data_IF_267823880791
#
_entry.id   IF_267823880791
#
_cell.length_a   1.000
_cell.length_b   1.000
_cell.length_c   1.000
_cell.angle_alpha   90.00
_cell.angle_beta   90.00
_cell.angle_gamma   90.00
#
_symmetry.space_group_name_H-M   'P 1'
#
loop_
_entity.id
_entity.type
_entity.pdbx_description
1 polymer ?
#
# COMPACT_ATOMS: atom_id res chain seq x y z
N UNK A 1 -8.15 -51.76 25.07
CA UNK A 1 -8.79 -50.57 23.64
C UNK A 1 -9.70 -50.16 24.81
N UNK A 2 -9.33 -49.08 25.27
CA UNK A 2 -8.89 -47.52 24.56
C UNK A 2 -8.35 -46.82 26.09
N UNK A 3 -7.01 -46.51 25.36
CA UNK A 3 -6.06 -46.09 26.89
C UNK A 3 -6.25 -44.53 26.81
N UNK A 4 -6.86 -44.01 28.00
CA UNK A 4 -5.67 -43.23 28.46
C UNK A 4 -5.17 -41.80 27.90
N UNK A 5 -6.03 -40.89 28.71
CA UNK A 5 -5.76 -39.93 28.27
C UNK A 5 -6.64 -38.67 29.35
N UNK A 6 -5.44 -38.54 30.19
CA UNK A 6 -5.37 -37.17 31.74
C UNK A 6 -4.79 -37.19 32.67
N UNK A 7 -3.97 -37.50 33.08
CA UNK A 7 -2.95 -36.62 34.13
C UNK A 7 -1.26 -36.38 34.33
N UNK A 8 -1.43 -35.00 34.82
CA UNK A 8 0.07 -34.63 35.29
C UNK A 8 1.18 -34.22 34.10
N UNK A 9 1.17 -32.89 34.07
CA UNK A 9 1.86 -32.09 34.81
C UNK A 9 1.86 -30.54 34.94
N UNK A 10 1.38 -29.85 35.06
CA UNK A 10 1.30 -28.45 35.38
C UNK A 10 2.70 -28.28 36.34
N UNK A 11 3.96 -28.12 35.47
CA UNK A 11 4.83 -27.76 36.23
C UNK A 11 4.91 -25.95 35.99
N UNK A 12 4.45 -25.49 37.21
CA UNK A 12 4.84 -24.11 37.47
C UNK A 12 6.01 -23.71 37.83
N UNK A 13 6.91 -22.90 37.30
CA UNK A 13 7.85 -22.76 36.95
C UNK A 13 7.94 -20.69 36.86
N UNK A 14 7.22 -20.47 38.15
CA UNK A 14 8.07 -18.80 38.53
C UNK A 14 9.62 -18.73 38.38
N UNK A 15 10.50 -18.49 37.87
CA UNK A 15 11.69 -17.53 37.67
C UNK A 15 11.14 -16.05 38.18
N UNK A 16 11.44 -15.70 39.22
CA UNK A 16 11.59 -14.08 39.18
C UNK A 16 13.14 -13.50 38.86
N UNK A 17 13.17 -13.34 37.71
CA UNK A 17 13.91 -12.26 36.49
C UNK A 17 13.28 -10.60 35.91
N UNK A 18 13.34 -9.57 36.47
CA UNK A 18 13.12 -8.76 35.57
C UNK A 18 12.95 -9.10 33.74
N UNK A 19 12.11 -9.90 33.29
CA UNK A 19 12.15 -9.68 31.81
C UNK A 19 12.21 -8.45 31.08
N UNK A 20 13.68 -7.89 30.97
CA UNK A 20 13.80 -6.76 29.89
C UNK A 20 13.04 -7.46 29.11
N UNK A 21 12.06 -7.53 28.11
CA UNK A 21 11.54 -7.47 27.12
C UNK A 21 12.10 -6.84 25.96
N UNK A 22 13.42 -7.03 26.06
CA UNK A 22 14.22 -6.80 24.46
C UNK A 22 13.62 -6.96 23.43
N UNK A 23 12.32 -6.33 23.21
CA UNK A 23 11.93 -6.35 21.66
C UNK A 23 13.13 -6.51 20.62
N UNK A 24 13.17 -7.57 19.98
CA UNK A 24 14.71 -8.03 19.31
C UNK A 24 13.67 -6.63 17.99
N UNK A 25 14.27 -5.59 17.50
CA UNK A 25 13.97 -5.02 16.36
C UNK A 25 13.82 -5.72 15.28
N UNK A 26 12.54 -5.32 15.05
CA UNK A 26 11.91 -5.95 13.72
C UNK A 26 12.03 -4.82 12.46
N UNK A 27 12.29 -4.76 11.20
CA UNK A 27 12.34 -4.16 10.18
C UNK A 27 11.62 -4.48 9.70
N UNK A 28 9.99 -3.62 9.02
CA UNK A 28 8.67 -3.91 8.31
C UNK A 28 9.62 -3.48 7.08
N UNK A 29 9.10 -4.27 6.29
CA UNK A 29 9.49 -4.39 4.77
C UNK A 29 8.32 -4.29 3.22
N UNK A 30 9.07 -3.55 2.61
CA UNK A 30 7.78 -4.20 1.22
C UNK A 30 9.29 -4.75 0.33
N UNK A 31 9.10 -5.74 -0.17
CA UNK A 31 9.97 -5.92 -1.28
C UNK A 31 9.82 -6.40 -2.74
N UNK A 32 10.53 -6.04 -3.41
CA UNK A 32 10.09 -6.01 -5.07
C UNK A 32 11.04 -7.21 -5.68
N UNK A 33 10.65 -7.77 -6.10
CA UNK A 33 10.85 -9.02 -7.45
C UNK A 33 11.08 -8.47 -8.64
N UNK A 34 12.03 -8.90 -9.18
CA UNK A 34 12.38 -8.28 -10.89
C UNK A 34 11.56 -8.34 -11.55
N UNK A 35 10.92 -7.55 -12.17
CA UNK A 35 9.95 -7.66 -13.36
C UNK A 35 10.43 -8.64 -14.44
N UNK A 36 11.61 -8.81 -14.96
CA UNK A 36 12.31 -9.75 -15.75
C UNK A 36 12.21 -11.27 -15.11
N UNK A 37 11.88 -11.00 -14.25
CA UNK A 37 11.79 -12.63 -13.27
C UNK A 37 10.38 -13.18 -13.72
N UNK A 38 9.48 -12.28 -13.64
CA UNK A 38 7.96 -12.75 -13.83
C UNK A 38 7.86 -13.98 -15.29
N UNK A 39 7.25 -14.96 -14.84
CA UNK A 39 7.22 -15.69 -16.09
C UNK A 39 5.66 -15.04 -16.93
N UNK A 40 5.38 -13.92 -16.60
CA UNK A 40 3.70 -13.52 -16.86
C UNK A 40 4.11 -12.25 -17.03
N UNK A 41 3.77 -10.77 -17.55
CA UNK A 41 4.34 -10.03 -17.04
C UNK A 41 2.89 -8.96 -16.83
N UNK A 42 3.18 -8.74 -15.64
CA UNK A 42 1.36 -7.86 -15.05
C UNK A 42 1.24 -6.92 -16.59
N UNK A 43 -0.44 -6.94 -16.24
CA UNK A 43 -0.76 -5.72 -17.53
C UNK A 43 -0.12 -4.53 -16.70
N UNK A 44 0.04 -3.19 -17.74
CA UNK A 44 0.56 -1.77 -17.12
C UNK A 44 -1.05 -1.70 -16.68
N UNK A 45 -1.15 -0.92 -15.64
CA UNK A 45 -2.26 -0.14 -15.24
C UNK A 45 -2.05 0.93 -16.54
N UNK A 46 -3.92 0.34 -17.16
CA UNK A 46 -4.41 1.24 -17.99
C UNK A 46 -4.98 2.61 -16.88
N UNK A 47 -4.70 3.73 -17.89
CA UNK A 47 -4.88 4.82 -17.69
C UNK A 47 -6.33 5.24 -17.80
N UNK A 48 -7.12 5.11 -16.62
CA UNK A 48 -8.44 5.51 -16.67
C UNK A 48 -8.55 6.44 -17.48
N UNK A 49 -9.77 6.96 -18.33
CA UNK A 49 -10.23 8.00 -18.65
C UNK A 49 -10.51 9.36 -17.78
N UNK A 50 -9.70 10.04 -18.10
CA UNK A 50 -9.42 11.57 -16.89
C UNK A 50 -10.46 12.09 -16.85
N UNK A 51 -11.53 12.05 -17.90
CA UNK A 51 -12.51 13.41 -17.90
C UNK A 51 -13.52 13.03 -17.36
N UNK A 52 -14.12 12.27 -16.06
CA UNK A 52 -15.26 11.59 -15.69
C UNK A 52 -15.85 13.29 -15.20
N UNK A 53 -17.00 13.43 -15.86
CA UNK A 53 -18.03 14.36 -15.59
C UNK A 53 -19.79 14.34 -15.39
N UNK A 54 -20.72 14.91 -14.48
CA UNK A 54 -21.89 14.38 -14.32
C UNK A 54 -22.11 14.96 -13.21
N UNK A 55 -23.79 14.84 -12.80
CA UNK A 55 -24.35 15.56 -11.49
C UNK A 55 -24.12 14.85 -10.75
N UNK A 56 -24.01 15.15 -9.34
CA UNK A 56 -23.51 14.99 -7.91
C UNK A 56 -24.38 15.49 -7.05
N UNK A 57 -24.72 15.24 -6.01
CA UNK A 57 -25.49 15.51 -4.84
C UNK A 57 -24.17 16.03 -3.91
N UNK A 58 -23.80 17.65 -3.55
CA UNK A 58 -23.00 18.26 -2.71
C UNK A 58 -23.22 18.47 -1.67
N UNK A 59 -22.86 17.67 -0.23
CA UNK A 59 -22.86 18.80 1.09
C UNK A 59 -21.75 19.05 1.64
N UNK A 60 -21.69 20.14 1.64
CA UNK A 60 -20.41 21.16 2.45
C UNK A 60 -20.63 21.04 4.15
N UNK A 61 -19.64 21.30 4.57
CA UNK A 61 -20.21 22.22 6.39
C UNK A 61 -20.74 23.34 6.52
N UNK A 62 -20.94 23.81 5.22
CA UNK A 62 -21.46 25.08 5.54
C UNK A 62 -22.76 24.93 5.30
N UNK A 63 -23.15 24.18 4.25
CA UNK A 63 -24.67 23.99 3.90
C UNK A 63 -25.22 22.34 4.53
N UNK A 64 -25.83 22.24 5.05
CA UNK A 64 -27.06 21.11 5.95
C UNK A 64 -27.53 20.22 4.83
N UNK A 65 -27.90 21.38 3.36
CA UNK A 65 -29.03 20.66 2.49
C UNK A 65 -28.02 19.96 1.54
N UNK A 66 -27.96 18.92 0.49
CA UNK A 66 -27.67 18.33 -0.31
C UNK A 66 -28.23 19.22 -0.97
N UNK A 67 -27.00 20.09 -2.20
CA UNK A 67 -27.40 20.41 -3.84
C UNK A 67 -26.84 19.79 -4.90
N UNK A 68 -27.57 19.70 -6.01
CA UNK A 68 -27.48 18.75 -7.07
C UNK A 68 -26.40 20.07 -8.14
N UNK A 69 -25.35 19.64 -7.99
CA UNK A 69 -24.43 20.66 -9.28
C UNK A 69 -23.39 19.47 -10.27
N UNK A 70 -23.21 19.95 -11.08
CA UNK A 70 -22.29 19.44 -11.80
C UNK A 70 -20.45 19.11 -12.04
N UNK A 71 -20.21 18.41 -11.54
CA UNK A 71 -19.19 17.68 -11.24
C UNK A 71 -18.48 17.54 -12.56
N UNK A 72 -16.55 17.92 -12.22
CA UNK A 72 -16.00 17.69 -13.38
C UNK A 72 -14.92 16.91 -12.71
N UNK A 73 -14.07 15.85 -13.23
CA UNK A 73 -12.66 15.09 -12.66
C UNK A 73 -11.61 15.90 -13.42
N UNK A 74 -10.53 16.18 -13.19
CA UNK A 74 -9.08 16.24 -13.87
C UNK A 74 -8.47 15.60 -13.14
N UNK A 75 -7.12 15.39 -13.78
CA UNK A 75 -6.24 15.22 -13.01
C UNK A 75 -5.52 15.20 -11.33
N UNK A 76 -5.98 16.58 -11.68
CA UNK A 76 -5.41 17.40 -10.49
C UNK A 76 -6.27 17.97 -9.57
N UNK A 77 -7.90 18.03 -9.94
CA UNK A 77 -8.81 18.92 -9.66
C UNK A 77 -10.20 17.99 -10.03
N UNK A 78 -11.17 18.15 -8.87
CA UNK A 78 -12.65 18.10 -9.50
C UNK A 78 -13.10 19.26 -9.01
N UNK A 79 -13.69 19.43 -9.97
CA UNK A 79 -14.70 21.05 -10.10
C UNK A 79 -15.81 21.30 -9.77
N UNK A 80 -16.79 21.88 -9.26
CA UNK A 80 -18.19 21.52 -9.33
C UNK A 80 -18.61 23.15 -9.58
N UNK A 81 -19.82 23.24 -9.92
CA UNK A 81 -20.39 24.37 -10.66
C UNK A 81 -21.98 24.41 -10.45
N UNK A 82 -22.81 25.55 -10.31
CA UNK A 82 -23.95 25.78 -10.48
C UNK A 82 -24.57 26.36 -11.79
N UNK A 83 -25.39 25.56 -12.51
CA UNK A 83 -25.89 26.58 -13.76
C UNK A 83 -24.66 27.06 -14.70
N UNK A 84 -23.42 26.12 -14.88
CA UNK A 84 -21.70 26.51 -15.33
C UNK A 84 -21.51 27.95 -14.64
N UNK A 85 -22.01 28.24 -13.72
CA UNK A 85 -20.77 29.32 -12.81
C UNK A 85 -20.38 28.01 -11.14
N UNK A 86 -19.04 28.38 -11.89
CA UNK A 86 -17.87 27.72 -11.15
C UNK A 86 -18.04 27.86 -9.61
N UNK A 87 -18.52 27.18 -8.50
CA UNK A 87 -18.69 27.19 -7.14
C UNK A 87 -17.46 26.46 -6.77
N UNK A 88 -16.40 25.78 -6.98
CA UNK A 88 -15.32 25.33 -6.06
C UNK A 88 -14.76 24.32 -6.77
N UNK A 89 -13.50 24.64 -6.14
CA UNK A 89 -12.30 23.55 -6.68
C UNK A 89 -11.77 22.68 -5.46
N UNK A 90 -11.57 21.27 -5.52
CA UNK A 90 -11.42 20.45 -5.06
C UNK A 90 -10.34 19.62 -5.57
N UNK A 91 -8.89 20.46 -5.09
CA UNK A 91 -7.51 19.62 -4.98
C UNK A 91 -7.16 18.34 -4.98
N UNK A 92 -7.11 17.24 -5.77
CA UNK A 92 -6.94 15.65 -5.29
C UNK A 92 -5.85 15.73 -4.86
N UNK A 93 -4.75 16.46 -4.97
CA UNK A 93 -3.25 16.14 -4.06
C UNK A 93 -3.66 17.00 -2.36
N UNK A 94 -4.85 17.29 -2.11
CA UNK A 94 -5.10 18.07 -0.59
C UNK A 94 -5.93 16.56 0.28
N UNK A 95 -6.89 15.96 -0.55
CA UNK A 95 -7.32 15.00 0.08
C UNK A 95 -6.69 13.81 0.44
N UNK A 96 -6.73 14.22 1.94
CA UNK A 96 -5.92 12.64 3.15
C UNK A 96 -6.96 11.29 3.17
N UNK A 97 -8.20 11.89 2.91
CA UNK A 97 -9.04 10.14 2.75
C UNK A 97 -10.08 10.20 1.69
N UNK A 98 -10.60 9.24 0.76
CA UNK A 98 -11.95 8.77 0.21
C UNK A 98 -12.42 7.50 0.16
N UNK A 99 -13.48 7.98 1.24
CA UNK A 99 -13.99 6.74 1.65
C UNK A 99 -15.71 6.77 1.49
N UNK A 100 -16.15 5.33 1.81
CA UNK A 100 -18.01 5.50 1.91
C UNK A 100 -18.31 6.37 2.47
N UNK A 101 -19.55 7.12 2.31
CA UNK A 101 -20.04 7.78 3.67
C UNK A 101 -20.75 7.37 5.04
N UNK A 102 -20.45 7.17 5.74
CA UNK A 102 -20.79 6.19 7.14
C UNK A 102 -21.99 6.25 7.66
N UNK A 103 -23.40 7.31 6.95
CA UNK A 103 -24.70 7.58 7.32
C UNK A 103 -25.10 7.14 5.58
N UNK A 104 -26.14 5.65 6.23
CA UNK A 104 -27.24 4.55 5.33
C UNK A 104 -28.16 5.95 5.04
N UNK A 105 -28.46 7.09 5.24
CA UNK A 105 -29.15 7.77 4.82
C UNK A 105 -29.08 9.11 3.84
N UNK A 106 -28.37 8.34 3.30
CA UNK A 106 -27.41 9.20 2.12
C UNK A 106 -26.60 7.87 1.43
N UNK A 107 -27.34 6.95 0.33
CA UNK A 107 -27.18 6.48 -0.30
C UNK A 107 -26.32 6.57 -1.44
N UNK A 108 -25.49 5.34 -1.93
CA UNK A 108 -24.04 6.14 -2.78
C UNK A 108 -23.26 7.39 -2.15
N UNK A 109 -23.50 7.30 -0.71
CA UNK A 109 -22.44 8.50 -0.64
C UNK A 109 -20.73 8.64 -0.42
N UNK A 110 -19.98 9.67 -0.98
CA UNK A 110 -18.68 10.03 -1.02
C UNK A 110 -18.02 10.47 -0.10
N UNK A 111 -16.91 10.63 0.89
CA UNK A 111 -16.97 11.15 1.46
C UNK A 111 -15.19 11.61 1.24
N UNK A 112 -14.90 12.89 0.66
CA UNK A 112 -13.46 13.42 0.44
C UNK A 112 -13.47 14.37 1.61
N UNK A 113 -11.75 13.85 2.41
CA UNK A 113 -11.60 14.29 3.62
C UNK A 113 -10.22 15.08 3.37
N UNK A 114 -10.00 16.31 3.68
CA UNK A 114 -9.15 17.29 3.32
C UNK A 114 -8.37 17.39 4.76
N UNK A 115 -7.00 18.61 5.23
CA UNK A 115 -7.09 18.49 6.83
C UNK A 115 -8.01 19.47 7.52
N UNK A 116 -8.99 20.69 6.35
CA UNK A 116 -9.73 21.70 7.22
C UNK A 116 -11.15 21.26 7.04
N UNK A 117 -11.45 20.35 6.25
CA UNK A 117 -12.63 20.36 5.27
C UNK A 117 -13.27 18.68 5.03
N UNK A 118 -14.21 18.64 5.17
CA UNK A 118 -14.86 17.33 4.60
C UNK A 118 -16.06 17.47 3.77
N UNK A 119 -15.82 17.23 2.35
CA UNK A 119 -17.15 17.20 1.55
C UNK A 119 -17.87 15.59 1.36
N UNK A 120 -19.04 15.63 1.42
CA UNK A 120 -20.12 14.72 1.12
C UNK A 120 -20.44 14.88 -0.53
N UNK A 121 -19.79 14.09 -1.34
CA UNK A 121 -20.49 13.88 -2.56
C UNK A 121 -21.83 12.43 -2.51
N UNK A 122 -23.05 12.39 -3.28
CA UNK A 122 -23.87 11.25 -3.46
C UNK A 122 -24.13 11.12 -4.88
N UNK A 123 -23.89 10.23 -5.78
CA UNK A 123 -24.46 9.58 -6.45
C UNK A 123 -25.82 9.22 -6.82
N UNK A 124 -26.60 9.18 -7.88
CA UNK A 124 -27.94 8.89 -8.34
C UNK A 124 -28.13 7.16 -8.17
N UNK A 125 -27.01 6.70 -8.21
CA UNK A 125 -27.08 5.29 -8.58
C UNK A 125 -25.77 4.66 -8.00
N UNK A 126 -26.04 3.04 -7.61
CA UNK A 126 -24.60 2.46 -8.07
C UNK A 126 -23.54 2.62 -8.96
N UNK A 127 -24.44 2.52 -10.16
CA UNK A 127 -23.08 2.65 -11.02
C UNK A 127 -22.36 3.75 -11.64
N UNK A 128 -23.60 4.70 -11.36
CA UNK A 128 -22.37 5.90 -11.49
C UNK A 128 -21.80 6.09 -9.82
N UNK A 129 -22.45 5.70 -9.01
CA UNK A 129 -20.94 5.85 -7.56
C UNK A 129 -20.08 5.18 -8.54
N UNK A 130 -19.90 3.81 -8.51
CA UNK A 130 -19.04 3.21 -9.02
C UNK A 130 -18.14 3.52 -9.93
N UNK A 131 -18.65 4.32 -10.40
CA UNK A 131 -17.51 5.46 -11.81
C UNK A 131 -17.38 6.43 -11.38
N UNK A 132 -18.01 6.98 -10.16
CA UNK A 132 -16.97 8.32 -9.92
C UNK A 132 -16.16 8.18 -8.51
N UNK A 133 -16.28 6.31 -8.09
CA UNK A 133 -15.49 6.14 -6.65
C UNK A 133 -13.71 5.53 -7.77
N UNK A 134 -14.17 4.95 -8.90
CA UNK A 134 -13.30 4.40 -9.46
C UNK A 134 -12.18 5.57 -10.35
N UNK A 135 -12.97 6.57 -10.99
CA UNK A 135 -11.94 7.46 -11.39
C UNK A 135 -11.39 8.33 -10.68
N UNK A 136 -11.91 8.80 -9.02
CA UNK A 136 -11.50 9.71 -7.99
C UNK A 136 -10.26 8.75 -7.37
N UNK A 137 -10.64 7.52 -7.12
CA UNK A 137 -9.45 6.78 -6.19
C UNK A 137 -8.48 6.52 -7.01
N UNK A 138 -9.01 6.45 -8.19
CA UNK A 138 -7.33 6.42 -9.02
C UNK A 138 -6.21 7.43 -9.42
N UNK A 139 -7.22 8.69 -9.07
CA UNK A 139 -6.31 10.07 -9.24
C UNK A 139 -5.98 10.82 -7.88
N UNK A 140 -6.12 9.89 -7.16
CA UNK A 140 -5.75 10.56 -5.23
C UNK A 140 -4.57 9.54 -5.34
N UNK A 141 -3.54 9.89 -4.27
CA UNK A 141 -2.75 9.18 -3.78
C UNK A 141 -2.84 8.19 -2.61
N UNK A 142 -2.40 6.99 -3.43
CA UNK A 142 -3.09 5.32 -2.43
C UNK A 142 -3.81 5.33 -1.19
N UNK A 143 -2.52 6.13 -0.60
CA UNK A 143 -2.55 6.33 1.05
C UNK A 143 -4.15 6.75 1.56
N UNK A 144 -4.16 8.11 0.58
CA UNK A 144 -5.42 8.76 0.40
C UNK A 144 -6.65 7.41 0.60
N UNK A 145 -7.22 6.69 -0.07
CA UNK A 145 -7.92 6.15 -0.23
C UNK A 145 -8.56 4.58 0.86
N UNK A 146 -9.45 5.11 0.84
CA UNK A 146 -10.06 3.74 2.18
C UNK A 146 -10.19 2.96 2.19
N UNK A 147 -9.87 2.08 2.86
CA UNK A 147 -9.87 0.21 2.93
C UNK A 147 -10.98 -0.22 2.37
N UNK A 148 -12.01 0.01 2.09
CA UNK A 148 -13.17 -0.42 1.89
C UNK A 148 -13.49 -0.35 -0.01
N UNK A 149 -12.77 0.90 -0.66
CA UNK A 149 -12.58 1.26 -1.80
C UNK A 149 -11.32 0.55 -2.73
N UNK A 150 -10.20 0.37 -1.47
CA UNK A 150 -9.25 -0.20 -2.09
C UNK A 150 -9.47 -1.60 -2.17
N UNK A 151 -10.05 -2.69 -1.48
CA UNK A 151 -10.62 -3.98 -1.28
C UNK A 151 -10.98 -3.54 -2.86
N UNK A 152 -12.91 -2.90 -2.98
CA UNK A 152 -13.50 -3.39 -3.70
C UNK A 152 -12.82 -2.95 -5.32
N UNK A 153 -12.23 -1.94 -5.84
CA UNK A 153 -11.73 -1.65 -7.04
C UNK A 153 -10.39 -2.86 -6.96
N UNK A 154 -10.18 -3.60 -6.04
CA UNK A 154 -8.74 -4.16 -6.38
C UNK A 154 -7.55 -3.17 -6.23
N UNK A 155 -7.44 -2.01 -5.60
CA UNK A 155 -6.80 -1.05 -5.87
C UNK A 155 -5.35 -1.77 -5.38
N UNK A 156 -4.18 -2.07 -5.78
CA UNK A 156 -3.27 -2.76 -5.69
C UNK A 156 -2.36 -2.19 -4.82
N UNK A 157 -2.54 -2.14 -3.26
CA UNK A 157 -1.98 -1.52 -2.65
C UNK A 157 -0.76 -0.93 -2.14
N UNK A 158 -0.53 -0.72 -3.26
CA UNK A 158 1.27 -1.06 -3.29
C UNK A 158 1.52 -2.10 -2.69
N UNK A 159 0.83 -3.27 -3.40
CA UNK A 159 1.47 -4.55 -3.69
C UNK A 159 1.37 -5.06 -4.99
N UNK A 160 2.10 -4.09 -5.80
CA UNK A 160 2.15 -4.91 -7.23
C UNK A 160 2.45 -6.27 -7.10
N UNK A 161 1.94 -6.92 -8.45
CA UNK A 161 1.98 -8.57 -9.04
C UNK A 161 3.49 -9.03 -7.77
N UNK A 162 4.63 -8.15 -8.26
CA UNK A 162 6.29 -8.49 -7.95
C UNK A 162 6.48 -8.31 -6.61
N UNK A 163 5.77 -7.35 -5.74
CA UNK A 163 5.84 -6.79 -4.01
C UNK A 163 5.51 -8.26 -3.63
N UNK A 164 6.26 -8.18 -2.21
CA UNK A 164 6.14 -8.95 -0.97
C UNK A 164 6.06 -7.79 0.52
N UNK A 165 5.31 -8.31 1.48
CA UNK A 165 5.65 -7.97 2.80
C UNK A 165 5.82 -8.64 3.44
N UNK A 166 6.98 -8.60 4.28
CA UNK A 166 7.80 -9.32 5.26
C UNK A 166 8.44 -8.24 6.41
N UNK A 167 8.55 -9.39 7.41
CA UNK A 167 9.63 -8.75 8.41
C UNK A 167 11.14 -9.58 8.42
N UNK A 168 12.39 -8.34 8.48
CA UNK A 168 13.41 -8.44 8.56
C UNK A 168 14.40 -8.82 9.41
N UNK A 169 15.08 -9.43 9.88
CA UNK A 169 15.62 -8.84 11.37
C UNK A 169 17.18 -8.11 11.16
N UNK A 170 17.61 -7.51 11.92
CA UNK A 170 18.85 -6.66 11.65
C UNK A 170 20.07 -7.58 11.65
N UNK A 171 19.47 -8.53 12.27
CA UNK A 171 20.96 -10.21 12.10
C UNK A 171 20.97 -10.44 11.09
N UNK A 172 20.17 -10.73 9.93
CA UNK A 172 20.31 -11.33 8.80
C UNK A 172 21.33 -10.40 7.60
N UNK A 173 21.71 -11.46 7.36
CA UNK A 173 23.11 -10.81 6.30
C UNK A 173 22.05 -10.64 4.95
N UNK A 174 22.55 -9.51 4.09
CA UNK A 174 22.14 -9.23 2.61
C UNK A 174 21.49 -10.82 2.11
N UNK A 175 22.65 -11.56 1.96
CA UNK A 175 21.99 -12.76 0.85
C UNK A 175 20.63 -13.73 1.53
N UNK A 176 20.52 -14.01 3.36
CA UNK A 176 19.72 -14.18 3.78
C UNK A 176 18.18 -13.36 3.46
N UNK A 177 18.37 -12.29 3.87
CA UNK A 177 17.21 -11.17 3.59
C UNK A 177 16.93 -11.36 1.45
N UNK A 178 17.97 -11.95 0.52
CA UNK A 178 17.14 -12.03 -0.06
C UNK A 178 16.61 -13.02 -0.43
N UNK A 179 16.84 -14.23 0.48
CA UNK A 179 16.77 -15.56 0.24
C UNK A 179 14.92 -15.46 0.77
N UNK A 180 15.19 -15.01 1.83
CA UNK A 180 13.79 -15.06 2.50
C UNK A 180 12.84 -13.76 1.80
N UNK A 181 13.16 -12.82 1.48
CA UNK A 181 12.11 -12.46 0.07
C UNK A 181 11.61 -13.59 -1.00
N UNK A 182 12.10 -14.12 -1.57
CA UNK A 182 12.22 -15.09 -2.62
C UNK A 182 11.62 -16.10 -1.62
N UNK A 183 11.90 -16.66 -0.98
CA UNK A 183 10.79 -17.56 0.19
C UNK A 183 9.64 -16.99 0.00
N UNK A 184 9.13 -15.97 0.82
CA UNK A 184 7.52 -15.13 0.98
C UNK A 184 7.06 -15.13 0.11
N UNK A 185 7.64 -14.37 -1.25
CA UNK A 185 7.40 -14.36 -2.69
C UNK A 185 6.26 -15.60 -2.96
N UNK A 186 7.10 -16.79 -3.10
CA UNK A 186 6.72 -17.99 -3.43
C UNK A 186 5.39 -18.77 -2.93
N UNK A 187 5.60 -18.12 -1.30
CA UNK A 187 4.35 -18.37 -0.29
C UNK A 187 2.51 -17.71 -0.41
N UNK A 188 2.98 -16.35 -1.65
CA UNK A 188 1.93 -15.21 -1.74
C UNK A 188 0.91 -16.13 -2.50
N UNK A 189 0.18 -15.87 -2.02
CA UNK A 189 -1.53 -17.00 -2.44
C UNK A 189 -1.59 -16.32 -4.49
N UNK A 190 -1.34 -15.42 -4.46
CA UNK A 190 -1.18 -14.73 -6.03
C UNK A 190 0.16 -14.59 -6.59
N UNK A 191 1.33 -15.06 -6.14
CA UNK A 191 2.48 -15.19 -6.70
C UNK A 191 2.57 -15.30 -8.40
N UNK A 192 2.58 -14.93 -8.94
CA UNK A 192 3.52 -15.09 -10.68
C UNK A 192 4.52 -15.93 -10.48
N UNK A 193 4.61 -17.23 -10.93
CA UNK A 193 5.53 -18.04 -11.09
C UNK A 193 6.98 -17.14 -11.65
N UNK A 194 8.10 -17.64 -10.95
CA UNK A 194 9.23 -16.63 -11.05
C UNK A 194 10.20 -17.51 -12.22
N UNK A 195 10.65 -17.22 -13.31
CA UNK A 195 11.36 -17.93 -14.11
C UNK A 195 12.02 -18.91 -12.95
N UNK A 196 13.25 -19.86 -14.15
CA UNK A 196 14.30 -20.25 -13.22
C UNK A 196 15.22 -19.08 -12.92
N UNK A 197 15.73 -18.73 -11.38
CA UNK A 197 16.98 -18.09 -11.18
C UNK A 197 17.90 -18.78 -10.27
N UNK A 198 19.11 -18.11 -9.86
CA UNK A 198 19.96 -17.92 -8.46
C UNK A 198 19.75 -17.20 -7.59
N UNK A 199 19.22 -17.18 -6.13
CA UNK A 199 19.76 -16.37 -5.15
C UNK A 199 20.46 -15.33 -4.88
N UNK A 200 21.54 -16.57 -5.66
CA UNK A 200 23.05 -16.09 -5.38
C UNK A 200 23.39 -14.78 -6.69
N UNK A 201 22.64 -14.73 -7.74
CA UNK A 201 22.70 -13.67 -8.89
C UNK A 201 21.82 -12.74 -8.37
N UNK A 202 21.43 -12.21 -7.08
CA UNK A 202 21.02 -11.27 -6.58
C UNK A 202 21.35 -10.68 -5.52
N UNK A 203 21.16 -8.77 -5.59
CA UNK A 203 21.33 -7.91 -4.05
C UNK A 203 20.00 -7.25 -3.88
N UNK A 204 20.62 -7.00 -2.83
CA UNK A 204 19.34 -5.81 -2.51
C UNK A 204 19.66 -4.20 -3.02
N UNK A 205 18.52 -3.84 -3.41
CA UNK A 205 18.45 -2.06 -3.51
C UNK A 205 17.77 -1.56 -2.37
N UNK A 206 18.18 -0.42 -1.58
CA UNK A 206 16.71 0.38 -1.26
C UNK A 206 16.49 1.32 -2.08
N UNK A 207 15.14 1.78 -1.88
CA UNK A 207 14.36 2.16 -3.07
C UNK A 207 13.49 3.14 -2.31
N UNK A 208 13.75 4.16 -1.24
CA UNK A 208 13.00 5.06 -0.40
C UNK A 208 13.55 6.53 -1.02
N UNK A 209 14.16 6.44 -1.08
CA UNK A 209 14.67 8.01 -1.51
C UNK A 209 16.11 8.40 -2.18
N UNK A 210 17.40 7.28 -2.17
CA UNK A 210 18.20 7.29 -2.23
C UNK A 210 18.65 5.37 -2.88
N UNK A 211 18.85 5.71 -3.97
CA UNK A 211 19.29 4.19 -4.76
C UNK A 211 20.56 3.77 -4.16
N UNK A 212 20.26 2.70 -3.00
CA UNK A 212 21.49 2.18 -2.28
C UNK A 212 21.29 1.02 -2.69
N UNK A 213 22.42 0.46 -3.39
CA UNK A 213 22.60 -1.07 -3.42
C UNK A 213 23.43 -1.83 -2.52
N UNK A 214 23.37 -2.77 -1.82
CA UNK A 214 23.54 -3.79 -0.72
C UNK A 214 24.16 -4.45 -1.71
N UNK A 215 25.74 -4.60 -2.00
CA UNK A 215 26.50 -5.64 -2.47
C UNK A 215 27.10 -6.85 -1.98
N UNK A 216 27.57 -6.37 -0.55
CA UNK A 216 28.21 -6.79 0.38
C UNK A 216 27.49 -8.19 0.71
N UNK A 217 26.93 -8.84 0.73
CA UNK A 217 25.97 -10.15 1.09
C UNK A 217 26.22 -10.79 2.13
N UNK A 218 27.29 -10.60 2.71
CA UNK A 218 27.71 -11.12 3.88
C UNK A 218 27.31 -9.94 4.91
N UNK A 219 27.35 -8.82 4.72
CA UNK A 219 27.21 -7.53 5.89
C UNK A 219 25.98 -7.96 6.11
N UNK A 220 25.42 -7.85 7.31
CA UNK A 220 24.53 -7.48 7.82
C UNK A 220 23.71 -6.33 7.82
N UNK A 221 21.91 -6.75 7.86
CA UNK A 221 21.37 -5.78 7.52
C UNK A 221 21.38 -4.18 8.50
N UNK A 222 21.41 -4.21 9.64
CA UNK A 222 21.31 -4.00 10.47
C UNK A 222 22.63 -2.50 10.75
N UNK A 223 23.98 -3.03 9.67
CA UNK A 223 25.46 -2.00 9.89
C UNK A 223 25.18 -1.01 9.02
N UNK A 224 24.47 -0.87 7.91
CA UNK A 224 23.71 -0.10 6.84
C UNK A 224 22.90 1.13 7.78
N UNK A 225 23.37 2.42 7.83
CA UNK A 225 23.05 3.63 8.41
C UNK A 225 21.42 4.05 8.10
N UNK A 226 21.38 3.66 6.69
CA UNK A 226 19.42 4.18 6.31
C UNK A 226 18.61 2.81 6.94
N UNK A 227 19.32 1.82 7.09
CA UNK A 227 18.71 0.93 7.49
C UNK A 227 18.13 0.76 9.19
N UNK A 228 19.39 1.18 9.76
CA UNK A 228 19.72 2.09 11.00
C UNK A 228 18.33 2.86 11.42
N UNK A 229 18.63 3.97 10.43
CA UNK A 229 17.42 5.33 10.67
C UNK A 229 16.06 4.92 10.28
N UNK A 230 15.68 3.77 9.42
CA UNK A 230 14.18 3.24 8.94
C UNK A 230 14.04 2.66 10.12
N UNK A 231 14.47 1.85 11.25
CA UNK A 231 14.76 1.07 12.27
C UNK A 231 14.33 1.91 13.63
N UNK A 232 15.04 2.69 13.66
CA UNK A 232 14.65 3.93 14.60
C UNK A 232 13.47 4.89 14.53
N UNK A 233 13.07 5.38 13.04
CA UNK A 233 11.67 5.72 13.18
C UNK A 233 10.51 5.01 12.59
N UNK A 234 10.52 3.88 13.01
CA UNK A 234 9.77 2.40 12.55
C UNK A 234 8.96 2.62 11.19
N UNK A 235 9.89 3.36 10.61
CA UNK A 235 9.43 3.18 8.57
C UNK A 235 9.22 2.21 8.10
N UNK A 236 8.31 2.00 7.16
CA UNK A 236 8.82 0.67 6.23
C UNK A 236 9.77 1.05 5.45
N UNK A 237 10.95 -0.18 5.05
CA UNK A 237 11.94 -0.07 4.17
C UNK A 237 11.54 -0.89 2.95
N UNK A 238 11.91 -0.08 2.08
CA UNK A 238 11.80 -0.40 0.36
C UNK A 238 12.69 -0.93 -0.04
N UNK A 239 12.67 -2.18 -0.63
CA UNK A 239 13.22 -2.96 -0.72
C UNK A 239 13.24 -3.68 -2.61
N UNK A 240 14.33 -3.35 -3.25
CA UNK A 240 14.13 -4.37 -4.81
C UNK A 240 15.30 -5.40 -4.72
N UNK A 241 14.92 -6.17 -4.89
CA UNK A 241 15.83 -7.09 -5.73
C UNK A 241 16.41 -7.06 -7.09
N UNK A 242 17.77 -6.78 -7.30
CA UNK A 242 18.28 -6.67 -8.36
C UNK A 242 19.25 -7.76 -8.82
N UNK A 243 19.55 -7.67 -10.22
CA UNK A 243 20.93 -8.31 -10.69
C UNK A 243 22.01 -6.71 -10.69
N UNK A 244 23.15 -7.64 -10.21
CA UNK A 244 24.37 -6.69 -9.99
C UNK A 244 24.75 -6.03 -11.48
N UNK A 245 24.64 -6.69 -12.65
CA UNK A 245 24.76 -5.85 -13.54
C UNK A 245 23.78 -4.92 -14.61
N UNK A 246 22.31 -5.47 -13.97
CA UNK A 246 21.42 -4.05 -14.50
C UNK A 246 21.72 -2.82 -13.89
N UNK A 247 22.80 -2.21 -12.95
CA UNK A 247 22.63 -1.31 -12.41
C UNK A 247 24.40 -0.93 -12.75
N UNK A 248 25.22 -1.72 -13.02
CA UNK A 248 25.99 -1.19 -14.36
C UNK A 248 25.83 -0.38 -15.60
N UNK A 249 24.72 -0.88 -16.02
CA UNK A 249 24.12 -0.43 -17.48
C UNK A 249 22.96 1.16 -17.30
N UNK A 250 23.02 1.46 -15.53
CA UNK A 250 22.29 2.85 -15.71
C UNK A 250 23.42 4.34 -15.32
N UNK A 251 24.72 3.46 -14.66
CA UNK A 251 26.06 4.59 -14.63
C UNK A 251 26.53 5.03 -15.95
#
# INVERSE_FOLDING_TARGET
MFADYNRLNTFTCQSIFPLVHHTVPMIKCVARVPVDLLTIQPPEPEPVPIDVSGHLMLRDNTYTAFQSLFFQLTNTELRYSFEGNLRGIIRLSDILIVQPHASPTVAWGIELVTRNHTWVIAAHNEEDCGRWVDAICHQVPFEAVGVMYKRMLQLAGADRPNEVRLVLLPSYTVAEAVARILECYACKLDAIVLHPYDPTDYVLQVTDMTTIVLDDMEALLGSYDHIQFCLANKAVLRLTIVHPDDERRRG
#
